data_IF_323259531226
#
_entry.id   IF_323259531226
#
_cell.length_a   1.000
_cell.length_b   1.000
_cell.length_c   1.000
_cell.angle_alpha   90.00
_cell.angle_beta   90.00
_cell.angle_gamma   90.00
#
_symmetry.space_group_name_H-M   'P 1'
#
loop_
_entity.id
_entity.type
_entity.pdbx_description
1 polymer ?
#
# COMPACT_ATOMS: atom_id res chain seq x y z
N UNK A 1 -30.41 -9.91 -12.61
CA UNK A 1 -30.47 -8.45 -12.25
C UNK A 1 -29.27 -7.77 -12.20
N UNK A 2 -28.71 -6.69 -13.04
CA UNK A 2 -27.43 -6.15 -12.37
C UNK A 2 -27.61 -4.68 -12.04
N UNK A 3 -27.69 -4.62 -10.34
CA UNK A 3 -27.46 -3.75 -9.27
C UNK A 3 -26.67 -2.84 -9.38
N UNK A 4 -26.51 -1.54 -9.56
CA UNK A 4 -25.48 -0.94 -9.79
C UNK A 4 -23.84 -0.54 -9.19
N UNK A 5 -23.19 -1.45 -9.01
CA UNK A 5 -21.88 -1.24 -8.40
C UNK A 5 -21.44 0.16 -9.03
N UNK A 6 -21.61 0.39 -10.42
CA UNK A 6 -21.38 1.90 -10.88
C UNK A 6 -21.51 3.16 -10.47
N UNK A 7 -22.49 3.08 -9.92
CA UNK A 7 -22.65 4.59 -9.17
C UNK A 7 -22.21 4.52 -8.24
N UNK A 8 -21.43 3.65 -6.94
CA UNK A 8 -20.94 3.60 -6.09
C UNK A 8 -19.26 4.10 -6.41
N UNK A 9 -18.72 2.96 -6.90
CA UNK A 9 -17.46 3.41 -7.81
C UNK A 9 -17.12 4.83 -7.94
N UNK A 10 -18.43 5.45 -8.94
CA UNK A 10 -18.18 6.94 -9.00
C UNK A 10 -18.70 7.71 -7.94
N UNK A 11 -19.48 7.71 -6.80
CA UNK A 11 -19.29 8.69 -5.87
C UNK A 11 -18.32 8.44 -5.16
N UNK A 12 -17.51 7.29 -4.79
CA UNK A 12 -16.73 6.79 -4.37
C UNK A 12 -15.09 7.72 -4.53
N UNK A 13 -14.80 7.47 -6.13
CA UNK A 13 -13.61 8.52 -7.10
C UNK A 13 -14.15 9.73 -6.83
N UNK A 14 -15.10 10.56 -7.04
CA UNK A 14 -15.68 11.65 -6.73
C UNK A 14 -14.96 12.42 -5.31
N UNK A 15 -16.10 11.31 -4.24
CA UNK A 15 -15.56 12.06 -3.07
C UNK A 15 -13.76 12.07 -2.93
N UNK A 16 -13.04 11.52 -3.59
CA UNK A 16 -11.59 11.20 -2.85
C UNK A 16 -10.69 12.07 -4.33
N UNK A 17 -11.47 12.55 -5.13
CA UNK A 17 -10.83 13.52 -6.06
C UNK A 17 -11.28 15.08 -5.40
N UNK A 18 -12.58 15.26 -4.95
CA UNK A 18 -12.70 16.86 -4.30
C UNK A 18 -11.29 16.80 -3.18
N UNK A 19 -11.02 15.54 -2.09
CA UNK A 19 -10.10 15.89 -1.04
C UNK A 19 -8.75 16.11 -1.59
N UNK A 20 -8.27 15.44 -2.72
CA UNK A 20 -7.21 15.73 -3.44
C UNK A 20 -7.22 17.31 -3.53
N UNK A 21 -7.91 17.44 -4.39
CA UNK A 21 -8.39 19.25 -5.07
C UNK A 21 -8.17 20.09 -3.79
N UNK A 22 -8.76 19.61 -2.58
CA UNK A 22 -9.08 20.36 -1.49
C UNK A 22 -7.99 20.69 -0.79
N UNK A 23 -7.17 19.98 -0.54
CA UNK A 23 -5.71 19.39 -0.35
C UNK A 23 -4.92 20.49 -1.01
N UNK A 24 -4.72 20.55 -2.43
CA UNK A 24 -3.93 20.93 -3.55
C UNK A 24 -4.67 22.90 -3.47
N UNK A 25 -5.84 22.93 -3.06
CA UNK A 25 -6.70 24.44 -2.71
C UNK A 25 -6.12 25.02 -1.72
N UNK A 26 -5.79 24.21 -0.91
CA UNK A 26 -6.30 24.75 0.41
C UNK A 26 -4.35 24.98 0.67
N UNK A 27 -3.05 24.33 -0.13
CA UNK A 27 -1.76 24.33 0.09
C UNK A 27 -1.43 25.74 -1.11
N UNK A 28 -2.25 25.83 -2.31
CA UNK A 28 -1.76 26.53 -3.09
C UNK A 28 -2.17 28.14 -3.48
N UNK A 29 -3.09 28.46 -2.19
CA UNK A 29 -3.62 29.63 -1.95
C UNK A 29 -3.90 30.75 -3.19
N UNK A 30 -4.85 30.42 -4.00
CA UNK A 30 -5.75 31.31 -5.32
C UNK A 30 -5.00 32.08 -6.08
N UNK A 31 -4.32 31.39 -7.17
CA UNK A 31 -4.08 32.15 -8.23
C UNK A 31 -3.32 31.35 -9.32
N UNK A 32 -3.37 30.15 -8.74
CA UNK A 32 -2.44 29.04 -10.51
C UNK A 32 -2.83 27.86 -10.44
N UNK A 33 -4.21 27.55 -9.36
CA UNK A 33 -5.03 26.05 -9.32
C UNK A 33 -5.37 25.44 -10.29
N UNK A 34 -5.31 24.33 -10.56
CA UNK A 34 -5.67 23.58 -11.53
C UNK A 34 -7.42 23.47 -11.50
N UNK A 35 -7.87 23.51 -12.71
CA UNK A 35 -9.44 23.96 -12.58
C UNK A 35 -10.29 22.54 -12.81
N UNK A 36 -11.85 22.67 -12.64
CA UNK A 36 -12.60 21.66 -12.10
C UNK A 36 -12.28 20.69 -13.28
N UNK A 37 -12.14 20.43 -14.83
CA UNK A 37 -12.14 20.21 -16.19
C UNK A 37 -10.81 18.66 -15.91
N UNK A 38 -9.41 19.68 -15.56
CA UNK A 38 -8.43 18.96 -15.40
C UNK A 38 -8.43 17.95 -14.19
N UNK A 39 -9.06 18.24 -13.56
CA UNK A 39 -9.77 17.48 -12.03
C UNK A 39 -10.38 15.92 -12.86
N UNK A 40 -11.33 16.50 -13.22
CA UNK A 40 -12.25 15.34 -14.20
C UNK A 40 -11.80 14.34 -15.48
N UNK A 41 -10.84 15.42 -16.12
CA UNK A 41 -9.66 14.81 -17.19
C UNK A 41 -8.47 13.47 -16.36
N UNK A 42 -8.20 14.02 -15.26
CA UNK A 42 -7.77 12.81 -13.95
C UNK A 42 -8.37 11.62 -13.70
N UNK A 43 -9.72 11.39 -13.40
CA UNK A 43 -10.87 10.34 -13.58
C UNK A 43 -10.74 9.67 -14.87
N UNK A 44 -10.66 9.85 -15.98
CA UNK A 44 -10.60 9.60 -16.55
C UNK A 44 -9.78 8.45 -17.87
N UNK A 45 -8.35 9.09 -16.86
CA UNK A 45 -6.49 8.79 -17.37
C UNK A 45 -6.39 7.63 -17.12
N UNK A 46 -6.54 6.59 -18.03
CA UNK A 46 -5.95 5.03 -17.61
C UNK A 46 -3.98 5.68 -16.94
N UNK A 47 -3.65 6.35 -16.97
CA UNK A 47 -2.14 6.73 -17.83
C UNK A 47 -1.43 7.39 -16.64
N UNK A 48 -0.18 6.23 -16.45
CA UNK A 48 1.05 6.96 -16.10
C UNK A 48 1.43 8.54 -16.62
N UNK A 49 1.22 8.71 -17.19
CA UNK A 49 1.40 10.33 -17.70
C UNK A 49 0.99 11.39 -17.00
N UNK A 50 -0.45 11.41 -16.03
CA UNK A 50 -0.70 12.09 -15.60
C UNK A 50 -0.47 12.56 -14.41
N UNK A 51 0.43 11.25 -13.88
CA UNK A 51 1.26 10.72 -12.16
C UNK A 51 2.72 11.78 -12.72
N UNK A 52 3.24 11.57 -13.93
CA UNK A 52 4.22 11.78 -14.83
C UNK A 52 4.05 13.56 -15.03
N UNK A 53 3.42 13.96 -15.41
CA UNK A 53 2.94 15.45 -15.54
C UNK A 53 2.91 16.19 -14.34
N UNK A 54 2.26 15.89 -13.53
CA UNK A 54 2.28 16.20 -12.01
C UNK A 54 3.78 16.37 -11.37
N UNK A 55 3.87 15.72 -11.15
CA UNK A 55 6.02 14.82 -11.01
C UNK A 55 6.53 15.86 -11.44
N UNK A 56 6.62 16.04 -12.64
CA UNK A 56 7.36 16.68 -13.68
C UNK A 56 7.18 18.06 -12.88
N UNK A 57 6.34 18.70 -13.15
CA UNK A 57 5.65 19.59 -12.82
C UNK A 57 6.42 20.36 -10.71
N UNK A 58 6.12 19.39 -10.08
CA UNK A 58 6.65 19.48 -8.84
C UNK A 58 7.72 19.35 -8.30
N UNK A 59 8.59 19.26 -9.38
CA UNK A 59 10.22 18.68 -9.38
C UNK A 59 10.68 20.29 -9.66
N UNK A 60 10.06 20.67 -10.95
CA UNK A 60 9.95 21.83 -11.46
C UNK A 60 9.99 23.34 -10.02
N UNK A 61 8.59 23.12 -9.59
CA UNK A 61 8.49 23.84 -8.26
C UNK A 61 9.82 23.88 -7.27
N UNK A 62 9.67 22.43 -7.23
CA UNK A 62 10.90 22.09 -5.91
C UNK A 62 12.48 23.28 -6.27
N UNK A 63 12.60 22.61 -7.68
CA UNK A 63 13.74 23.49 -8.49
C UNK A 63 13.95 25.10 -7.91
N UNK A 64 12.53 25.41 -8.60
CA UNK A 64 12.84 26.88 -8.49
C UNK A 64 12.23 27.80 -6.92
N UNK A 65 12.17 27.09 -5.85
CA UNK A 65 12.35 27.83 -4.56
C UNK A 65 13.17 27.93 -4.10
N UNK A 66 13.39 29.29 -3.91
CA UNK A 66 15.14 29.46 -2.73
C UNK A 66 13.95 29.88 -1.82
N UNK A 67 14.48 28.97 -0.67
CA UNK A 67 14.24 28.81 0.70
C UNK A 67 13.80 27.72 1.30
N UNK A 68 13.71 27.32 2.78
CA UNK A 68 13.50 26.46 3.23
C UNK A 68 12.04 25.81 3.42
N UNK A 69 10.99 26.80 3.49
CA UNK A 69 9.88 27.55 3.43
C UNK A 69 8.86 26.47 2.68
N UNK A 70 9.05 27.26 1.37
CA UNK A 70 8.40 26.28 0.18
C UNK A 70 8.27 24.89 -0.09
N UNK A 71 10.18 24.42 0.17
CA UNK A 71 10.29 23.19 -0.33
C UNK A 71 9.88 22.10 0.68
N UNK A 72 9.68 22.45 2.51
CA UNK A 72 8.73 21.72 3.53
C UNK A 72 7.61 21.30 2.69
N UNK A 73 6.79 22.87 2.02
CA UNK A 73 5.70 22.45 1.88
C UNK A 73 5.38 21.29 0.57
N UNK A 74 6.17 21.90 -0.16
CA UNK A 74 6.14 20.54 -1.11
C UNK A 74 6.15 19.34 -0.99
N UNK A 75 7.19 19.04 0.01
CA UNK A 75 7.49 17.51 0.17
C UNK A 75 6.25 16.99 1.12
N UNK A 76 6.01 17.86 1.67
CA UNK A 76 4.63 17.33 2.72
C UNK A 76 3.35 17.32 1.59
N UNK A 77 3.16 18.09 0.14
CA UNK A 77 2.09 17.14 -0.68
C UNK A 77 2.75 16.02 -1.00
N UNK A 78 4.13 16.25 -1.72
CA UNK A 78 4.66 14.85 -2.11
C UNK A 78 4.47 13.25 -1.33
N UNK A 79 4.50 13.51 0.23
CA UNK A 79 4.51 12.66 0.66
C UNK A 79 2.69 12.13 0.73
N UNK A 80 1.94 13.22 0.70
CA UNK A 80 0.45 13.38 1.10
C UNK A 80 -0.26 12.61 -0.16
N UNK A 81 0.41 12.87 -1.17
CA UNK A 81 -0.46 12.34 -2.58
C UNK A 81 -0.21 10.83 -2.56
N UNK A 82 0.56 10.01 -2.18
CA UNK A 82 0.19 8.49 -2.28
C UNK A 82 -0.72 8.02 -1.49
N UNK A 83 -0.98 8.96 -0.37
CA UNK A 83 -1.64 8.00 0.83
C UNK A 83 -3.00 8.15 0.53
N UNK A 84 -4.07 9.48 -0.34
CA UNK A 84 -5.57 9.93 -0.92
C UNK A 84 -5.37 9.40 -2.21
N UNK A 85 -4.79 8.81 -2.82
CA UNK A 85 -4.90 7.81 -4.13
C UNK A 85 -5.71 7.00 -3.78
N UNK A 86 -6.68 6.63 -4.66
CA UNK A 86 -7.32 5.09 -4.92
C UNK A 86 -6.76 4.44 -5.72
N UNK A 87 -6.48 3.02 -5.15
CA UNK A 87 -6.05 1.53 -6.26
C UNK A 87 -4.53 1.78 -6.07
N UNK A 88 -4.65 0.47 -5.32
CA UNK A 88 -2.88 0.05 -5.21
C UNK A 88 -1.75 0.42 -6.18
N UNK A 89 -2.29 -0.05 -7.79
CA UNK A 89 -1.56 0.68 -8.17
C UNK A 89 -0.74 2.25 -8.54
N UNK A 90 -1.89 3.05 -8.65
CA UNK A 90 -1.52 4.79 -8.10
C UNK A 90 -0.93 5.17 -7.38
N UNK A 91 -1.00 4.48 -6.09
CA UNK A 91 -0.12 4.62 -5.10
C UNK A 91 1.30 4.49 -5.59
N UNK A 92 1.43 2.66 -5.38
CA UNK A 92 3.10 2.62 -5.82
C UNK A 92 3.10 3.59 -7.06
N UNK A 93 3.10 3.84 -7.68
CA UNK A 93 2.99 4.44 -9.40
C UNK A 93 3.77 6.01 -8.97
N UNK A 94 2.79 6.86 -7.95
CA UNK A 94 2.85 7.74 -7.58
C UNK A 94 4.14 8.01 -6.29
N UNK A 95 4.14 7.02 -5.54
CA UNK A 95 5.25 6.44 -4.34
C UNK A 95 6.51 6.88 -5.07
N UNK A 96 6.71 5.98 -6.08
CA UNK A 96 7.81 5.34 -6.83
C UNK A 96 8.48 6.71 -7.38
N UNK A 97 7.80 7.18 -8.44
CA UNK A 97 8.20 9.04 -9.01
C UNK A 97 8.44 10.02 -7.77
N UNK A 98 7.68 10.09 -6.97
CA UNK A 98 7.58 11.39 -6.00
C UNK A 98 8.47 11.12 -4.21
N UNK A 99 9.32 9.86 -4.07
CA UNK A 99 10.34 9.39 -3.65
C UNK A 99 11.12 9.63 -3.61
N UNK A 100 12.12 10.19 -4.85
CA UNK A 100 13.26 10.62 -5.46
C UNK A 100 13.38 11.98 -4.78
N UNK A 101 12.34 12.91 -4.66
CA UNK A 101 11.95 14.03 -4.68
C UNK A 101 12.64 15.01 -3.45
N UNK A 102 11.95 13.81 -2.00
CA UNK A 102 12.20 14.13 -0.84
C UNK A 102 13.65 13.58 -0.09
N UNK A 103 13.85 15.06 0.51
CA UNK A 103 15.26 14.93 0.88
C UNK A 103 15.24 13.94 2.33
N UNK A 104 14.47 13.96 3.39
CA UNK A 104 14.17 13.10 4.01
C UNK A 104 14.33 11.85 3.78
N UNK A 105 13.37 10.90 3.21
CA UNK A 105 13.36 9.90 2.28
C UNK A 105 15.01 9.55 1.61
N UNK A 106 15.41 10.26 1.03
CA UNK A 106 16.64 10.14 0.51
C UNK A 106 17.70 10.22 0.95
N UNK A 107 17.76 10.97 2.64
CA UNK A 107 18.80 10.27 3.63
C UNK A 107 18.55 9.66 4.42
N UNK A 108 17.32 9.17 4.54
CA UNK A 108 17.23 7.52 5.15
C UNK A 108 17.54 6.55 4.66
N UNK A 109 17.35 6.52 2.97
CA UNK A 109 17.96 5.42 2.33
C UNK A 109 19.68 5.27 2.05
N UNK A 110 20.29 6.57 2.41
CA UNK A 110 21.78 6.74 2.35
C UNK A 110 21.97 6.08 3.13
N UNK A 111 21.32 6.59 5.26
CA UNK A 111 21.71 5.95 5.97
C UNK A 111 21.55 4.00 6.22
N UNK A 112 20.31 3.79 5.30
CA UNK A 112 20.23 2.42 5.72
C UNK A 112 21.16 1.49 4.41
N UNK A 113 21.45 2.06 3.35
CA UNK A 113 22.81 1.36 2.12
C UNK A 113 24.26 1.68 3.39
N UNK A 114 24.52 2.68 4.11
CA UNK A 114 25.96 2.52 4.22
C UNK A 114 25.67 1.95 5.15
N UNK A 115 24.50 1.66 6.30
CA UNK A 115 24.62 0.56 7.53
C UNK A 115 24.77 -0.69 6.91
N UNK A 116 23.48 -1.16 6.10
CA UNK A 116 23.73 -2.25 5.21
C UNK A 116 25.34 -3.07 4.59
N UNK A 117 25.81 -1.88 4.06
CA UNK A 117 27.30 -2.08 3.32
C UNK A 117 28.37 -2.41 4.84
N UNK A 118 27.47 -2.20 6.17
CA UNK A 118 28.50 -2.08 6.77
C UNK A 118 28.41 -3.60 7.66
N UNK A 119 26.86 -4.05 7.23
CA UNK A 119 26.38 -5.06 8.13
C UNK A 119 25.82 -4.46 9.51
N UNK A 120 25.69 -3.59 9.54
CA UNK A 120 25.06 -2.95 10.89
C UNK A 120 23.34 -3.05 10.87
N UNK A 121 22.77 -4.39 10.73
CA UNK A 121 21.74 -4.81 9.98
C UNK A 121 20.69 -3.76 11.21
N UNK A 122 20.77 -3.62 12.66
CA UNK A 122 19.92 -2.85 13.31
C UNK A 122 19.77 -0.93 12.79
N UNK A 123 20.90 -0.88 12.28
CA UNK A 123 21.05 0.25 12.19
C UNK A 123 20.36 0.20 10.84
N UNK A 124 20.83 -0.44 9.99
CA UNK A 124 20.01 -0.91 8.15
C UNK A 124 18.25 -0.76 8.60
N UNK A 125 17.79 -1.65 9.35
CA UNK A 125 16.47 -1.61 9.86
C UNK A 125 15.86 -0.09 10.00
N UNK A 126 16.11 0.34 10.91
CA UNK A 126 16.24 1.30 11.60
C UNK A 126 15.95 2.80 10.54
N UNK A 127 16.83 2.73 9.79
CA UNK A 127 17.07 3.54 8.53
C UNK A 127 15.95 3.48 7.10
N UNK A 128 15.95 2.07 7.10
CA UNK A 128 14.77 1.70 5.83
C UNK A 128 13.42 1.75 6.57
N UNK A 129 13.00 1.84 7.82
CA UNK A 129 11.84 2.00 8.49
C UNK A 129 11.40 3.59 8.24
N UNK A 130 12.14 4.49 9.00
CA UNK A 130 12.29 5.94 8.67
C UNK A 130 11.47 6.18 7.26
N UNK A 131 12.65 5.70 6.01
CA UNK A 131 12.00 5.81 4.71
C UNK A 131 10.52 5.55 4.63
N UNK A 132 10.38 3.89 4.98
CA UNK A 132 9.39 3.70 4.48
C UNK A 132 7.86 4.25 5.85
N UNK A 133 8.47 5.01 6.40
CA UNK A 133 7.25 6.03 7.22
C UNK A 133 6.98 7.11 6.24
N UNK A 134 7.65 7.44 5.66
CA UNK A 134 7.46 8.65 4.25
C UNK A 134 7.22 8.20 3.40
N UNK A 135 7.71 6.87 3.02
CA UNK A 135 6.88 6.54 1.11
C UNK A 135 6.61 4.85 1.64
N UNK A 136 5.26 4.96 2.06
CA UNK A 136 5.39 3.26 2.68
C UNK A 136 4.74 2.32 1.55
N UNK A 137 4.06 2.88 0.34
CA UNK A 137 3.82 2.28 -0.45
C UNK A 137 5.36 2.17 -1.78
N UNK A 138 6.87 1.74 -1.19
CA UNK A 138 7.78 1.69 -1.85
C UNK A 138 8.34 0.10 -1.54
N UNK A 139 8.22 -0.75 -3.00
CA UNK A 139 8.18 -2.11 -3.24
C UNK A 139 9.82 -2.30 -2.98
N UNK A 140 10.48 -1.71 -3.31
CA UNK A 140 12.06 -1.61 -3.53
C UNK A 140 12.61 -1.25 -1.78
N UNK A 141 12.43 -0.48 -1.86
CA UNK A 141 12.75 -0.10 0.54
C UNK A 141 12.43 -1.23 1.06
N UNK A 142 11.17 -1.58 1.08
CA UNK A 142 10.55 -2.77 1.60
C UNK A 142 11.18 -4.09 1.13
N UNK A 143 11.92 -4.38 0.07
CA UNK A 143 12.91 -5.29 0.19
C UNK A 143 14.13 -5.29 0.96
N UNK A 144 14.39 -3.97 0.91
CA UNK A 144 16.02 -4.00 1.53
C UNK A 144 15.73 -3.92 3.19
N UNK A 145 14.35 -3.76 3.98
CA UNK A 145 14.21 -3.18 4.96
C UNK A 145 14.05 -4.79 5.21
N UNK A 146 13.49 -5.84 4.44
CA UNK A 146 13.16 -7.13 4.80
C UNK A 146 14.42 -7.59 4.80
N UNK A 147 15.34 -7.64 4.24
CA UNK A 147 16.93 -8.00 4.16
C UNK A 147 17.67 -7.39 5.59
N UNK A 148 17.48 -6.36 5.95
CA UNK A 148 18.18 -6.26 7.22
C UNK A 148 17.41 -7.31 8.48
N UNK A 149 16.04 -6.78 8.19
CA UNK A 149 14.91 -7.99 9.03
C UNK A 149 15.38 -9.26 9.16
N UNK A 150 15.46 -10.12 8.18
CA UNK A 150 15.80 -11.62 7.58
C UNK A 150 17.91 -12.20 8.26
N UNK A 151 18.60 -10.84 8.20
CA UNK A 151 20.27 -10.45 8.50
C UNK A 151 20.15 -11.02 9.98
N UNK A 152 18.95 -10.40 11.02
CA UNK A 152 19.12 -10.75 12.28
C UNK A 152 18.20 -11.70 12.88
N UNK A 153 17.70 -12.69 12.04
CA UNK A 153 16.78 -13.91 12.07
C UNK A 153 15.30 -13.28 12.87
N UNK A 154 14.55 -12.08 12.50
CA UNK A 154 13.77 -11.78 12.52
C UNK A 154 12.49 -12.35 11.28
N UNK A 155 12.53 -13.37 11.53
CA UNK A 155 11.82 -14.05 10.01
C UNK A 155 10.14 -14.00 9.79
N UNK A 156 9.74 -13.94 11.26
CA UNK A 156 8.03 -13.63 10.93
C UNK A 156 7.82 -12.09 9.72
N UNK A 157 8.92 -11.07 10.82
CA UNK A 157 9.04 -9.55 10.46
C UNK A 157 9.72 -9.48 9.23
N UNK A 158 10.75 -10.45 8.22
CA UNK A 158 11.17 -10.26 7.08
C UNK A 158 10.01 -10.98 6.23
N UNK A 159 9.40 -11.71 6.74
CA UNK A 159 8.43 -12.32 5.63
C UNK A 159 7.35 -11.61 4.82
N UNK A 160 6.87 -10.78 6.50
CA UNK A 160 5.71 -9.39 5.98
C UNK A 160 6.12 -9.06 4.88
N UNK A 161 7.29 -8.32 5.28
CA UNK A 161 7.35 -7.04 4.45
C UNK A 161 8.06 -7.46 2.75
N UNK A 162 9.12 -9.21 2.88
CA UNK A 162 8.61 -9.48 1.51
C UNK A 162 7.58 -9.85 0.78
N UNK A 163 6.30 -10.42 1.37
CA UNK A 163 5.44 -10.91 0.66
C UNK A 163 4.48 -9.17 -0.04
N UNK A 164 4.48 -7.94 1.45
CA UNK A 164 4.09 -6.83 0.96
C UNK A 164 4.73 -6.45 -0.04
N UNK A 165 6.14 -6.35 -0.50
CA UNK A 165 6.85 -5.76 -1.47
C UNK A 165 6.57 -6.86 -2.85
N UNK A 166 6.22 -8.08 -2.20
CA UNK A 166 5.73 -8.65 -3.94
C UNK A 166 4.28 -8.11 -4.21
N UNK A 167 3.62 -8.26 -3.06
CA UNK A 167 2.28 -7.45 -3.51
C UNK A 167 2.10 -5.98 -3.75
N UNK A 168 2.79 -5.22 -3.50
CA UNK A 168 3.49 -3.81 -3.99
C UNK A 168 4.23 -3.69 -5.79
N UNK A 169 4.25 -5.03 -5.52
CA UNK A 169 4.71 -5.75 -7.43
C UNK A 169 6.02 -5.09 -7.58
N UNK A 170 6.86 -5.51 -6.34
CA UNK A 170 8.50 -5.86 -6.55
C UNK A 170 8.75 -6.82 -7.71
N UNK A 171 9.56 -6.70 -8.66
CA UNK A 171 10.21 -7.17 -9.67
C UNK A 171 11.38 -7.79 -9.30
N UNK A 172 12.02 -7.95 -8.30
CA UNK A 172 12.84 -8.29 -8.21
C UNK A 172 12.87 -10.16 -8.31
N UNK A 173 13.73 -10.81 -9.15
CA UNK A 173 13.31 -12.15 -9.57
C UNK A 173 13.73 -13.28 -8.25
N UNK A 174 14.76 -12.46 -7.46
CA UNK A 174 15.14 -13.67 -6.17
C UNK A 174 14.09 -13.35 -5.33
N UNK A 175 13.23 -12.50 -5.47
CA UNK A 175 12.05 -11.97 -3.79
C UNK A 175 11.32 -13.48 -3.76
N UNK A 176 10.96 -14.23 -4.77
CA UNK A 176 10.21 -15.61 -4.04
C UNK A 176 10.72 -16.56 -3.68
N UNK A 177 12.28 -16.22 -3.52
CA UNK A 177 13.51 -17.64 -3.37
C UNK A 177 13.70 -16.50 -1.74
N UNK A 178 13.92 -15.13 -1.69
CA UNK A 178 13.53 -15.01 -0.32
C UNK A 178 12.46 -15.21 0.70
N UNK A 179 11.15 -15.11 0.04
CA UNK A 179 9.90 -15.44 0.47
C UNK A 179 10.32 -17.06 1.35
N UNK A 180 10.74 -17.86 0.44
CA UNK A 180 10.81 -19.32 0.44
C UNK A 180 11.68 -19.35 1.62
N UNK A 181 12.68 -18.87 1.68
CA UNK A 181 13.70 -18.63 2.65
C UNK A 181 13.33 -18.58 4.37
N UNK A 182 12.90 -17.39 4.48
CA UNK A 182 12.04 -17.14 5.80
C UNK A 182 10.59 -17.65 5.93
N UNK A 183 10.01 -18.34 5.00
CA UNK A 183 8.85 -18.92 5.37
C UNK A 183 9.42 -20.43 5.83
N UNK A 184 10.85 -21.24 5.34
CA UNK A 184 10.76 -22.54 6.34
C UNK A 184 11.61 -21.76 7.31
N UNK A 185 12.06 -20.90 7.42
CA UNK A 185 12.65 -20.59 8.98
C UNK A 185 11.53 -20.81 9.54
N UNK A 186 10.29 -20.31 9.59
CA UNK A 186 9.24 -20.49 10.46
C UNK A 186 8.67 -21.51 10.63
N UNK A 187 8.81 -22.42 9.40
CA UNK A 187 8.39 -24.18 9.58
C UNK A 187 6.97 -24.12 8.82
N UNK A 188 6.40 -23.21 8.06
CA UNK A 188 6.11 -23.04 6.66
C UNK A 188 6.30 -22.77 5.84
N UNK A 189 6.35 -23.52 4.24
CA UNK A 189 7.20 -23.50 3.36
C UNK A 189 6.50 -22.47 2.48
N UNK A 190 6.64 -21.39 1.68
CA UNK A 190 6.12 -20.73 0.55
C UNK A 190 5.29 -21.45 -0.29
N UNK A 191 3.85 -21.11 -0.15
CA UNK A 191 3.00 -21.84 -1.58
C UNK A 191 3.14 -21.02 -2.72
N UNK A 192 4.13 -21.81 -3.62
CA UNK A 192 4.06 -20.93 -5.06
C UNK A 192 3.01 -20.72 -5.98
N UNK A 193 2.25 -21.03 -6.04
CA UNK A 193 1.02 -20.87 -6.28
C UNK A 193 0.25 -19.87 -6.51
N UNK A 194 0.35 -19.37 -4.59
CA UNK A 194 0.06 -18.58 -3.55
C UNK A 194 0.63 -16.82 -4.47
N UNK A 195 2.39 -17.04 -4.64
CA UNK A 195 3.10 -15.98 -4.92
C UNK A 195 2.34 -15.94 -6.46
N UNK A 196 3.26 -16.88 -7.56
CA UNK A 196 2.76 -16.24 -8.60
C UNK A 196 1.04 -16.02 -8.85
N UNK A 197 -0.25 -15.97 -8.51
CA UNK A 197 -1.11 -15.39 -8.42
C UNK A 197 -0.99 -14.01 -7.44
N UNK A 198 -0.13 -13.64 -6.44
CA UNK A 198 -0.18 -12.20 -6.25
C UNK A 198 0.71 -11.78 -7.44
N UNK A 199 1.80 -12.08 -8.38
CA UNK A 199 2.71 -10.82 -8.68
C UNK A 199 2.12 -10.87 -9.85
N UNK A 200 1.21 -12.32 -10.24
CA UNK A 200 -0.32 -12.19 -11.54
C UNK A 200 -0.62 -10.71 -11.62
N UNK A 201 -1.42 -10.52 -10.22
CA UNK A 201 -2.33 -9.39 -9.88
C UNK A 201 -2.06 -7.92 -11.11
N UNK A 202 -0.50 -7.90 -10.95
CA UNK A 202 0.08 -6.49 -11.49
C UNK A 202 -0.27 -6.54 -12.96
N UNK A 203 -0.55 -7.65 -13.61
CA UNK A 203 -1.00 -8.09 -15.35
C UNK A 203 -2.45 -7.47 -15.32
N UNK A 204 -3.18 -8.06 -14.05
CA UNK A 204 -4.87 -8.22 -14.96
C UNK A 204 -5.47 -7.05 -15.04
N UNK A 205 -5.70 -6.64 -16.27
CA UNK A 205 -6.87 -5.57 -16.38
C UNK A 205 -7.96 -5.50 -15.86
N UNK A 206 -8.10 -4.02 -15.30
CA UNK A 206 -9.61 -4.16 -14.51
C UNK A 206 -9.56 -4.89 -13.29
N UNK A 207 -8.85 -4.89 -12.69
CA UNK A 207 -8.83 -6.15 -10.96
C UNK A 207 -10.34 -5.55 -10.69
N UNK A 208 -11.17 -6.58 -9.97
CA UNK A 208 -11.95 -6.51 -9.14
C UNK A 208 -11.80 -5.22 -7.88
N UNK A 209 -12.53 -4.64 -7.00
CA UNK A 209 -11.69 -4.00 -5.71
C UNK A 209 -11.20 -4.91 -5.13
N UNK A 210 -11.74 -5.90 -4.67
CA UNK A 210 -11.24 -6.63 -3.16
C UNK A 210 -10.40 -8.17 -3.96
N UNK A 211 -9.31 -8.06 -5.31
CA UNK A 211 -9.17 -8.88 -5.85
C UNK A 211 -7.53 -8.43 -6.01
N UNK A 212 -7.45 -7.40 -4.80
CA UNK A 212 -5.86 -6.39 -5.02
C UNK A 212 -5.43 -7.83 -4.01
N UNK A 213 -3.93 -8.11 -3.86
CA UNK A 213 -3.16 -8.66 -3.07
C UNK A 213 -3.27 -8.31 -2.15
N UNK A 214 -3.39 -8.69 -0.54
CA UNK A 214 -2.67 -8.10 0.63
C UNK A 214 -1.42 -7.68 1.29
N UNK A 215 -1.48 -6.86 2.19
CA UNK A 215 -0.59 -6.58 2.82
C UNK A 215 -0.50 -6.52 4.39
N UNK A 216 0.50 -6.96 4.86
CA UNK A 216 0.07 -6.68 6.09
C UNK A 216 -0.88 -5.64 6.75
N UNK A 217 -0.97 -4.72 6.98
CA UNK A 217 -2.01 -3.36 7.04
C UNK A 217 -3.36 -4.21 6.55
N UNK A 218 -3.56 -4.42 5.42
CA UNK A 218 -5.16 -4.61 4.74
C UNK A 218 -5.26 -6.05 5.59
N UNK A 219 -4.51 -7.03 6.29
CA UNK A 219 -5.19 -8.22 7.13
C UNK A 219 -5.36 -7.69 8.68
N UNK A 220 -4.33 -6.56 9.19
CA UNK A 220 -4.61 -6.21 10.44
C UNK A 220 -6.07 -5.36 10.46
N UNK A 221 -6.49 -4.40 9.24
CA UNK A 221 -7.66 -3.60 9.33
C UNK A 221 -9.01 -4.90 9.25
N UNK A 222 -8.62 -5.95 8.08
CA UNK A 222 -9.39 -6.88 8.37
C UNK A 222 -10.20 -7.72 9.38
N UNK A 223 -9.13 -8.34 10.60
CA UNK A 223 -9.02 -8.93 11.47
C UNK A 223 -9.57 -7.78 12.21
N UNK A 224 -9.61 -6.70 12.66
CA UNK A 224 -10.15 -5.63 13.33
C UNK A 224 -11.42 -5.75 13.11
N UNK A 225 -11.66 -5.26 11.92
CA UNK A 225 -13.21 -4.88 10.74
C UNK A 225 -14.03 -6.26 11.58
N UNK A 226 -13.42 -7.76 10.61
CA UNK A 226 -14.42 -8.71 10.85
C UNK A 226 -14.43 -9.79 12.04
N UNK A 227 -13.40 -9.18 12.97
CA UNK A 227 -13.39 -10.28 14.08
C UNK A 227 -13.59 -9.61 15.15
N UNK A 228 -13.87 -7.90 15.09
CA UNK A 228 -13.52 -7.06 16.52
C UNK A 228 -12.16 -7.05 17.08
N UNK A 229 -10.82 -7.41 16.58
CA UNK A 229 -10.01 -7.93 17.64
C UNK A 229 -9.05 -7.02 16.63
N UNK A 230 -7.54 -6.94 17.57
CA UNK A 230 -6.31 -6.59 16.44
C UNK A 230 -5.69 -8.28 16.30
N UNK A 231 -5.02 -8.87 14.91
CA UNK A 231 -4.40 -10.03 15.46
C UNK A 231 -3.74 -10.06 16.71
N UNK A 232 -3.71 -11.74 16.67
CA UNK A 232 -3.52 -12.08 18.28
C UNK A 232 -1.70 -12.20 18.26
N UNK A 233 -1.27 -12.48 16.98
CA UNK A 233 0.59 -12.47 16.75
C UNK A 233 0.56 -11.90 15.35
N UNK A 234 2.07 -11.69 15.07
CA UNK A 234 2.27 -11.32 13.70
C UNK A 234 2.38 -12.40 12.65
N UNK A 235 2.41 -13.73 13.39
CA UNK A 235 2.36 -15.10 12.37
C UNK A 235 1.16 -15.35 12.18
N UNK A 236 -0.05 -14.81 12.67
CA UNK A 236 -1.71 -14.61 12.15
C UNK A 236 -1.78 -13.75 10.99
N UNK A 237 -0.90 -13.37 10.97
CA UNK A 237 -0.91 -12.01 9.72
C UNK A 237 -0.31 -12.96 8.33
N UNK A 238 1.47 -13.86 9.01
CA UNK A 238 2.05 -14.10 7.67
C UNK A 238 0.83 -15.36 7.45
N UNK A 239 0.70 -16.18 8.45
CA UNK A 239 -0.32 -17.22 7.76
C UNK A 239 -1.35 -16.89 6.99
N UNK A 240 -1.91 -15.95 7.29
CA UNK A 240 -3.21 -15.34 6.55
C UNK A 240 -2.50 -14.65 4.88
N UNK A 241 -1.49 -14.37 5.06
CA UNK A 241 -0.67 -13.83 3.64
C UNK A 241 -0.13 -15.05 2.86
N UNK A 242 0.14 -15.70 3.94
CA UNK A 242 0.71 -17.28 3.34
C UNK A 242 -0.37 -18.08 2.40
N UNK A 243 -1.36 -17.81 2.74
CA UNK A 243 -2.56 -19.10 1.97
C UNK A 243 -3.69 -18.22 0.87
N UNK A 244 -3.08 -16.87 1.32
CA UNK A 244 -4.66 -15.59 0.28
C UNK A 244 -3.60 -15.00 -0.56
N UNK A 245 -3.82 -14.95 -1.96
CA UNK A 245 -3.56 -14.43 -2.84
C UNK A 245 -4.16 -12.79 -3.12
N UNK A 246 -5.35 -12.38 -2.55
CA UNK A 246 -6.13 -11.29 -2.46
C UNK A 246 -6.59 -11.22 -0.98
N UNK A 247 -7.15 -10.15 -1.03
CA UNK A 247 -8.37 -9.45 0.05
C UNK A 247 -9.54 -9.96 0.15
N UNK A 248 -10.36 -10.62 -1.25
CA UNK A 248 -11.10 -11.59 -1.63
C UNK A 248 -11.19 -12.92 -0.46
N UNK A 249 -9.94 -13.53 -0.85
CA UNK A 249 -9.67 -14.61 -0.37
C UNK A 249 -9.62 -14.67 1.28
N UNK A 250 -8.96 -13.51 1.77
CA UNK A 250 -8.40 -13.00 3.15
C UNK A 250 -10.54 -13.08 4.08
N UNK A 251 -10.81 -11.90 3.36
CA UNK A 251 -12.57 -11.94 3.77
C UNK A 251 -13.05 -12.73 3.85
N UNK A 252 -12.95 -14.21 2.80
CA UNK A 252 -14.00 -15.30 2.61
C UNK A 252 -13.59 -16.18 3.82
N UNK A 253 -12.02 -16.58 4.38
CA UNK A 253 -11.61 -16.97 5.54
C UNK A 253 -11.80 -16.56 6.98
N UNK A 254 -11.92 -14.71 6.81
CA UNK A 254 -12.26 -14.45 7.99
C UNK A 254 -14.17 -14.07 8.37
N UNK A 255 -14.52 -14.83 7.38
CA UNK A 255 -16.19 -14.77 8.04
C UNK A 255 -15.81 -16.32 8.05
N UNK A 256 -15.45 -17.14 7.44
CA UNK A 256 -15.53 -18.42 7.78
C UNK A 256 -15.09 -18.49 9.52
N UNK A 257 -14.70 -17.86 10.12
CA UNK A 257 -13.91 -17.86 11.49
C UNK A 257 -15.20 -18.14 12.56
N UNK A 258 -14.26 -18.74 13.48
CA UNK A 258 -15.77 -19.16 14.85
C UNK A 258 -16.05 -17.71 15.46
N UNK A 259 -15.29 -16.58 15.69
CA UNK A 259 -14.97 -15.41 16.11
C UNK A 259 -16.04 -14.25 15.64
N UNK A 260 -16.42 -14.62 14.65
CA UNK A 260 -16.99 -13.81 13.22
C UNK A 260 -18.18 -13.61 13.59
N UNK A 261 -18.61 -15.02 13.82
CA UNK A 261 -20.24 -14.48 14.41
C UNK A 261 -20.74 -14.33 15.51
N UNK A 262 -19.93 -14.20 16.78
CA UNK A 262 -19.93 -13.29 17.77
C UNK A 262 -19.35 -11.47 17.73
N UNK A 263 -18.44 -11.62 16.64
CA UNK A 263 -18.20 -10.08 16.77
C UNK A 263 -19.40 -9.64 15.56
N UNK A 264 -20.29 -10.22 14.90
CA UNK A 264 -20.90 -9.38 14.09
C UNK A 264 -22.81 -10.05 14.36
N UNK A 265 -23.00 -10.18 15.83
CA UNK A 265 -24.14 -10.83 16.08
C UNK A 265 -25.25 -9.83 15.69
N UNK A 266 -25.56 -8.70 15.56
CA UNK A 266 -26.26 -7.42 15.83
C UNK A 266 -26.52 -7.24 14.05
N UNK A 267 -25.20 -7.21 13.13
CA UNK A 267 -25.71 -6.85 11.97
C UNK A 267 -26.10 -8.21 11.30
N UNK A 268 -25.57 -9.53 11.80
CA UNK A 268 -26.58 -10.56 11.14
C UNK A 268 -27.72 -11.06 11.41
N UNK A 269 -28.15 -10.23 12.81
CA UNK A 269 -29.75 -10.64 13.32
C UNK A 269 -30.36 -9.69 12.28
N UNK A 270 -29.79 -8.72 12.35
CA UNK A 270 -29.97 -7.35 11.16
C UNK A 270 -30.98 -7.73 9.82
N UNK A 271 -29.87 -8.10 9.39
CA UNK A 271 -29.73 -8.80 7.82
C UNK A 271 -30.89 -10.39 8.16
N UNK A 272 -30.79 -10.90 9.05
CA UNK A 272 -32.40 -12.06 9.11
C UNK A 272 -33.75 -11.32 8.97
N UNK A 273 -33.41 -10.40 10.02
CA UNK A 273 -34.72 -9.40 10.49
C UNK A 273 -35.27 -8.49 9.12
N UNK A 274 -34.30 -7.94 8.19
CA UNK A 274 -34.50 -7.29 6.88
C UNK A 274 -35.03 -8.15 5.88
N UNK A 275 -35.26 -9.15 5.97
CA UNK A 275 -35.10 -10.43 4.45
C UNK A 275 -34.69 -10.17 3.53
N UNK A 276 -32.90 -9.77 4.26
CA UNK A 276 -32.15 -9.51 2.97
C UNK A 276 -31.97 -10.33 2.20
N UNK A 277 -32.37 -11.06 1.34
CA UNK A 277 -31.89 -11.83 -0.07
C UNK A 277 -31.93 -11.77 -1.41
N UNK A 278 -30.49 -12.07 -1.65
CA UNK A 278 -29.70 -11.86 -2.48
C UNK A 278 -30.79 -12.14 -3.95
#
# INVERSE_FOLDING_TARGET
MRIGLSRFTRASAKASGAKAAEVAAALFGGGGGFDEAELRAWEAAEADAEIDAFVSRLADHLGALEGHGGRAAIEAVARRVPQVLVGRRRRVAATLRLAGLDAGFRAAVRDGDAARDRRDWGAGEHAFWRALQIFPFHPGYRVQYAHCLKEQDKWVDAELEYRSALALGNRDADLAVHIDFVSRRRGAPADPAVLARVAGWWSVPDPRPLAVPPLRADVEALVALLLGRGPAHLAEIADLLAANASLAEIVDRLIGHPAFVTANRDLLTLLVESGWRR
#
